data_IF_315407539462
#
_entry.id   IF_315407539462
#
_cell.length_a   1.000
_cell.length_b   1.000
_cell.length_c   1.000
_cell.angle_alpha   90.00
_cell.angle_beta   90.00
_cell.angle_gamma   90.00
#
_symmetry.space_group_name_H-M   'P 1'
#
loop_
_entity.id
_entity.type
_entity.pdbx_description
1 polymer ?
#
# COMPACT_ATOMS: atom_id res chain seq x y z
N UNK A 1 -9.01 4.02 2.03
CA UNK A 1 -8.34 4.88 3.37
C UNK A 1 -7.45 3.75 3.52
N UNK A 2 -5.90 3.86 3.39
CA UNK A 2 -5.22 2.85 4.17
C UNK A 2 -5.16 2.72 5.78
N UNK A 3 -5.39 2.20 6.69
CA UNK A 3 -5.07 2.06 8.12
C UNK A 3 -3.89 1.27 8.34
N UNK A 4 -3.38 1.97 9.12
CA UNK A 4 -2.25 1.29 10.35
C UNK A 4 -2.42 0.85 10.88
N UNK A 5 -2.02 -0.78 10.81
CA UNK A 5 -2.74 -1.95 12.68
C UNK A 5 -1.39 -2.21 13.01
N UNK A 6 -0.08 -1.78 12.82
CA UNK A 6 1.20 -2.30 13.96
C UNK A 6 2.27 -2.30 13.09
N UNK A 7 3.46 -2.61 13.67
CA UNK A 7 4.73 -3.79 13.60
C UNK A 7 4.65 -5.22 14.05
N UNK A 8 5.34 -5.40 12.99
CA UNK A 8 5.90 -7.14 13.23
C UNK A 8 7.26 -7.55 12.87
N UNK A 9 8.14 -8.67 13.64
CA UNK A 9 9.09 -8.74 13.28
C UNK A 9 10.14 -7.70 13.78
N UNK A 10 11.63 -8.29 14.45
CA UNK A 10 12.41 -7.50 14.77
C UNK A 10 13.66 -7.01 14.11
N UNK A 11 13.82 -7.47 12.59
CA UNK A 11 14.50 -7.15 11.48
C UNK A 11 14.38 -7.92 10.40
N UNK A 12 13.88 -7.53 9.40
CA UNK A 12 12.88 -6.34 9.05
C UNK A 12 12.44 -6.20 9.98
N UNK A 13 11.71 -4.79 10.19
CA UNK A 13 10.79 -4.44 10.59
C UNK A 13 9.47 -4.09 9.51
N UNK A 14 8.54 -5.02 9.89
CA UNK A 14 7.31 -4.96 9.24
C UNK A 14 6.14 -4.25 9.26
N UNK A 15 6.03 -3.26 8.73
CA UNK A 15 4.79 -1.83 9.12
C UNK A 15 3.50 -2.72 8.23
N UNK A 16 2.44 -2.99 8.91
CA UNK A 16 1.30 -3.57 8.60
C UNK A 16 -0.01 -2.66 8.14
N UNK A 17 -0.61 -2.88 6.87
CA UNK A 17 -1.66 -1.85 6.79
C UNK A 17 -2.57 -2.48 5.92
N UNK A 18 -4.05 -1.84 6.27
CA UNK A 18 -5.08 -2.58 5.97
C UNK A 18 -5.70 -1.68 5.20
N UNK A 19 -6.36 -1.99 3.89
CA UNK A 19 -7.34 -1.32 3.03
C UNK A 19 -8.49 -1.82 3.08
N UNK A 20 -9.47 -1.55 3.24
CA UNK A 20 -10.90 -1.97 3.13
C UNK A 20 -11.84 -1.49 2.18
N UNK A 21 -11.55 -0.02 1.65
CA UNK A 21 -12.24 0.70 0.92
C UNK A 21 -12.00 -0.04 -0.80
N UNK A 22 -10.78 -0.32 -1.16
CA UNK A 22 -10.69 -0.61 -2.34
C UNK A 22 -11.21 -1.99 -3.04
N UNK A 23 -11.36 -2.18 -4.07
CA UNK A 23 -12.19 -3.49 -5.07
C UNK A 23 -10.77 -4.77 -5.14
N UNK A 24 -11.08 -5.93 -4.55
CA UNK A 24 -10.54 -6.86 -4.60
C UNK A 24 -9.62 -6.87 -5.59
N UNK A 25 -10.52 -6.66 -7.01
CA UNK A 25 -9.61 -6.84 -8.02
C UNK A 25 -8.73 -6.13 -8.71
N UNK A 26 -8.57 -4.92 -7.54
CA UNK A 26 -7.62 -3.64 -7.90
C UNK A 26 -5.86 -5.04 -6.82
N UNK A 27 -6.14 -6.09 -6.41
CA UNK A 27 -4.70 -6.34 -5.32
C UNK A 27 -3.76 -6.41 -6.57
N UNK A 28 -3.72 -7.12 -7.46
CA UNK A 28 -2.47 -6.94 -8.61
C UNK A 28 -1.88 -5.98 -9.25
N UNK A 29 -3.00 -4.98 -9.34
CA UNK A 29 -2.36 -4.12 -10.06
C UNK A 29 -1.95 -3.51 -8.57
N UNK A 30 -2.16 -3.26 -7.58
CA UNK A 30 -1.80 -2.49 -6.13
C UNK A 30 -0.20 -3.10 -6.13
N UNK A 31 -0.14 -4.49 -6.15
CA UNK A 31 0.92 -5.04 -5.51
C UNK A 31 2.20 -4.64 -7.19
N UNK A 32 1.86 -4.44 -7.91
CA UNK A 32 2.94 -4.22 -8.92
C UNK A 32 3.52 -3.12 -9.04
N UNK A 33 2.55 -2.03 -8.48
CA UNK A 33 2.83 -1.01 -8.05
C UNK A 33 3.90 -0.44 -6.95
N UNK A 34 3.42 -1.36 -5.64
CA UNK A 34 3.84 -1.60 -4.51
C UNK A 34 5.41 -1.75 -4.80
N UNK A 35 5.93 -2.59 -5.91
CA UNK A 35 7.16 -3.13 -6.31
C UNK A 35 7.99 -1.65 -6.66
N UNK A 36 7.59 -0.78 -7.10
CA UNK A 36 8.79 0.31 -7.36
C UNK A 36 8.57 0.96 -6.53
N UNK A 37 7.98 0.92 -5.45
CA UNK A 37 8.37 1.77 -4.40
C UNK A 37 9.85 1.66 -4.02
N UNK A 38 10.33 2.43 -3.05
CA UNK A 38 11.98 2.17 -2.54
C UNK A 38 12.40 1.47 -1.57
N UNK A 39 11.53 0.98 -1.07
CA UNK A 39 11.72 0.53 0.09
C UNK A 39 10.62 -1.21 -0.24
N UNK A 40 10.98 -2.18 0.12
CA UNK A 40 10.11 -3.25 -0.02
C UNK A 40 8.51 -3.38 0.77
N UNK A 41 7.88 -3.03 -0.38
CA UNK A 41 6.29 -3.25 -0.07
C UNK A 41 5.59 -4.44 -1.03
N UNK A 42 4.60 -4.58 -0.77
CA UNK A 42 3.91 -6.07 -1.08
C UNK A 42 2.06 -6.23 -0.66
N UNK A 43 1.29 -6.63 -1.47
CA UNK A 43 0.18 -7.26 -0.58
C UNK A 43 0.38 -8.69 -0.15
N UNK A 44 -0.15 -8.68 1.28
CA UNK A 44 0.20 -10.12 1.75
C UNK A 44 -1.20 -11.11 1.34
N UNK A 45 -0.72 -11.58 0.27
CA UNK A 45 -1.23 -12.77 -0.75
C UNK A 45 -1.61 -13.98 0.26
N UNK A 46 -1.49 -14.00 1.52
CA UNK A 46 -1.92 -15.25 2.32
C UNK A 46 -3.35 -15.22 2.86
N UNK A 47 -3.82 -14.15 2.58
CA UNK A 47 -4.78 -13.88 3.46
C UNK A 47 -5.85 -13.74 2.08
N UNK A 48 -5.70 -14.43 0.91
CA UNK A 48 -6.94 -15.06 -0.13
C UNK A 48 -8.29 -15.23 0.31
N UNK A 49 -9.42 -14.51 0.05
CA UNK A 49 -10.07 -14.87 0.45
C UNK A 49 -10.56 -13.61 1.39
N UNK A 50 -9.89 -12.68 1.83
CA UNK A 50 -10.39 -11.68 2.97
C UNK A 50 -10.86 -10.23 1.77
N UNK A 51 -11.84 -10.16 2.58
CA UNK A 51 -12.56 -8.34 2.34
C UNK A 51 -11.58 -7.55 2.06
N UNK A 52 -10.47 -7.10 2.82
CA UNK A 52 -9.50 -6.33 2.73
C UNK A 52 -8.22 -6.35 1.96
N UNK A 53 -7.48 -5.38 1.50
CA UNK A 53 -6.29 -5.50 1.14
C UNK A 53 -5.34 -5.77 2.28
N UNK A 54 -4.54 -6.60 2.61
CA UNK A 54 -3.37 -6.26 3.42
C UNK A 54 -2.06 -5.67 2.63
N UNK A 55 -1.61 -5.05 3.23
CA UNK A 55 -0.14 -3.96 2.79
C UNK A 55 0.79 -4.47 3.51
N UNK A 56 2.21 -4.71 3.30
CA UNK A 56 3.24 -5.03 4.28
C UNK A 56 4.46 -3.97 3.49
N UNK A 57 4.44 -2.82 4.87
CA UNK A 57 5.95 -1.88 4.17
C UNK A 57 7.26 -3.24 4.86
N UNK A 58 8.16 -3.40 4.74
CA UNK A 58 9.43 -4.00 5.39
C UNK A 58 10.29 -3.42 5.22
N UNK A 59 11.08 -2.60 5.99
CA UNK A 59 12.13 -1.52 6.66
C UNK A 59 12.98 -2.43 7.10
N UNK A 60 14.38 -2.07 6.33
CA UNK A 60 15.96 -2.25 6.86
C UNK A 60 16.40 -0.84 7.40
N UNK A 61 16.00 -0.91 8.39
CA UNK A 61 16.65 0.34 9.60
C UNK A 61 18.25 0.23 9.98
N UNK A 62 18.82 1.03 9.99
CA UNK A 62 20.04 0.76 10.87
C UNK A 62 19.62 1.45 12.56
N UNK A 63 20.69 0.66 13.34
CA UNK A 63 20.30 0.65 14.74
C UNK A 63 19.98 2.46 15.46
N UNK A 64 20.77 2.74 14.81
CA UNK A 64 20.42 4.75 15.21
C UNK A 64 19.37 5.23 14.40
N UNK A 65 18.40 4.56 13.43
CA UNK A 65 17.53 4.90 12.58
C UNK A 65 16.01 4.06 13.51
N UNK A 66 16.78 3.46 14.10
CA UNK A 66 15.59 2.62 15.64
C UNK A 66 15.37 3.24 16.64
N UNK A 67 16.91 3.78 16.64
CA UNK A 67 16.52 4.82 17.88
C UNK A 67 15.65 5.96 17.94
N UNK A 68 15.80 6.17 16.88
CA UNK A 68 15.07 7.51 16.32
C UNK A 68 13.05 7.52 16.14
N UNK A 69 12.28 8.12 17.40
CA UNK A 69 10.82 7.52 17.42
C UNK A 69 10.85 8.64 15.96
N UNK A 70 11.22 9.58 15.50
CA UNK A 70 10.51 10.40 13.84
C UNK A 70 10.93 9.31 12.77
N UNK A 71 11.17 8.21 12.98
CA UNK A 71 11.88 7.32 11.84
C UNK A 71 10.83 6.70 11.26
N UNK A 72 10.04 5.83 12.09
CA UNK A 72 8.38 4.81 11.62
C UNK A 72 7.71 6.12 11.67
N UNK A 73 7.56 7.19 12.36
CA UNK A 73 6.06 8.10 11.68
C UNK A 73 6.63 8.54 10.38
N UNK A 74 7.61 8.88 9.94
CA UNK A 74 7.82 9.49 8.96
C UNK A 74 8.21 8.56 7.61
N UNK A 75 8.66 7.31 7.77
CA UNK A 75 8.31 6.54 6.81
C UNK A 75 6.87 5.43 6.71
N UNK A 76 6.40 6.10 7.62
CA UNK A 76 4.38 5.92 7.71
C UNK A 76 4.52 6.91 6.77
N UNK A 77 4.33 7.82 6.72
CA UNK A 77 3.37 9.48 6.02
C UNK A 77 3.68 8.92 4.67
N UNK A 78 5.08 9.11 4.44
CA UNK A 78 5.88 8.93 2.98
C UNK A 78 5.02 7.72 2.46
N UNK A 79 4.74 6.61 2.83
CA UNK A 79 3.65 5.35 2.71
C UNK A 79 2.55 5.50 2.08
N UNK A 80 1.71 6.33 3.41
CA UNK A 80 0.75 6.60 3.13
C UNK A 80 0.02 7.56 1.84
N UNK A 81 0.84 8.49 2.06
CA UNK A 81 0.82 8.88 0.48
C UNK A 81 1.32 8.45 -0.75
N UNK A 82 2.29 7.64 -0.41
CA UNK A 82 2.50 7.19 -2.17
C UNK A 82 1.50 6.02 -2.51
N UNK A 83 0.75 5.46 -1.14
CA UNK A 83 -0.46 4.46 -1.58
C UNK A 83 -1.72 5.41 -2.11
N UNK A 84 -1.99 6.64 -1.30
CA UNK A 84 -2.69 7.34 -1.88
C UNK A 84 -2.41 7.55 -3.61
N UNK A 85 -1.55 7.98 -3.92
CA UNK A 85 -1.43 8.18 -5.08
C UNK A 85 -1.46 6.94 -6.08
N UNK A 86 -1.14 6.10 -5.39
CA UNK A 86 -1.48 4.53 -6.51
C UNK A 86 -3.03 4.84 -6.34
N UNK A 87 -4.37 4.74 -5.94
CA UNK A 87 -5.17 4.81 -5.72
C UNK A 87 -5.84 5.59 -6.42
N UNK A 88 -5.52 7.22 -6.53
CA UNK A 88 -5.65 8.16 -7.26
C UNK A 88 -5.47 7.50 -8.43
N UNK A 89 -4.65 6.83 -8.72
CA UNK A 89 -3.87 6.48 -10.74
C UNK A 89 -4.88 5.77 -10.94
N UNK A 90 -5.02 4.42 -10.21
CA UNK A 90 -6.15 3.12 -10.75
C UNK A 90 -7.73 4.04 -10.78
N UNK A 91 -7.83 4.87 -9.50
CA UNK A 91 -9.52 5.20 -9.94
C UNK A 91 -9.33 6.14 -11.23
N UNK A 92 -8.26 7.36 -11.55
CA UNK A 92 -8.41 8.39 -12.65
C UNK A 92 -8.57 7.44 -13.86
N UNK A 93 -7.89 6.46 -14.03
CA UNK A 93 -7.96 5.35 -15.08
C UNK A 93 -9.27 4.43 -15.60
N UNK A 94 -9.90 4.27 -14.31
CA UNK A 94 -11.13 3.44 -14.89
C UNK A 94 -12.09 4.50 -15.07
N UNK A 95 -12.15 5.75 -14.22
CA UNK A 95 -12.68 6.54 -14.24
C UNK A 95 -12.85 7.44 -16.53
N UNK A 96 -11.84 7.49 -16.58
CA UNK A 96 -11.63 7.63 -18.03
C UNK A 96 -11.88 6.55 -18.98
N UNK A 97 -11.81 4.90 -18.82
CA UNK A 97 -12.54 4.49 -19.30
C UNK A 97 -14.08 4.08 -19.44
N UNK A 98 -14.64 4.17 -18.47
CA UNK A 98 -16.04 4.54 -17.65
C UNK A 98 -16.78 5.59 -19.37
N UNK A 99 -15.75 6.80 -19.11
CA UNK A 99 -16.30 7.63 -20.06
C UNK A 99 -16.57 7.50 -21.50
N UNK A 100 -14.82 7.08 -21.74
CA UNK A 100 -14.81 6.31 -23.26
C UNK A 100 -16.09 5.42 -23.61
N UNK A 101 -16.23 4.70 -23.26
CA UNK A 101 -17.27 3.72 -23.52
C UNK A 101 -18.95 4.53 -23.35
N UNK A 102 -18.78 5.39 -22.31
CA UNK A 102 -20.37 6.12 -22.31
C UNK A 102 -20.39 6.91 -23.53
N UNK A 103 -19.81 7.13 -24.66
CA UNK A 103 -19.44 8.26 -25.32
C UNK A 103 -20.06 7.36 -26.78
N UNK A 104 -19.62 6.13 -26.98
CA UNK A 104 -19.78 5.12 -28.32
C UNK A 104 -21.40 4.37 -28.05
N UNK A 105 -21.96 4.55 -26.82
CA UNK A 105 -23.22 3.61 -26.61
C UNK A 105 -24.41 4.86 -27.05
#
# INVERSE_FOLDING_TARGET
MLEYTGLMGEKPIKMCFVDEESPKEWKTVINDKLSEYYENAYIDMKTEGSKNILVILELNPTDEELENEEYISKQKDAFEKYYDDILEEIGSYNQSLIEKYKRRS
#
